data_IF_007030550341
#
_entry.id   IF_007030550341
#
_cell.length_a   1.000
_cell.length_b   1.000
_cell.length_c   1.000
_cell.angle_alpha   90.00
_cell.angle_beta   90.00
_cell.angle_gamma   90.00
#
_symmetry.space_group_name_H-M   'P 1'
#
loop_
_entity.id
_entity.type
_entity.pdbx_description
1 polymer ?
#
# COMPACT_ATOMS: atom_id res chain seq x y z
N UNK A 1 -10.61 -0.24 16.62
CA UNK A 1 -9.97 0.99 15.55
C UNK A 1 -9.37 0.33 14.25
N UNK A 2 -9.41 1.56 13.03
CA UNK A 2 -9.49 0.98 11.68
C UNK A 2 -7.87 1.20 11.45
N UNK A 3 -7.10 0.38 10.88
CA UNK A 3 -5.79 0.90 10.42
C UNK A 3 -5.59 0.28 9.01
N UNK A 4 -4.94 1.30 8.60
CA UNK A 4 -4.66 1.25 7.07
C UNK A 4 -3.19 0.87 7.08
N UNK A 5 -2.71 -0.26 6.51
CA UNK A 5 -1.49 -0.56 6.39
C UNK A 5 -0.37 -0.89 5.02
N UNK A 6 0.10 0.28 4.55
CA UNK A 6 0.52 0.63 3.03
C UNK A 6 1.55 0.70 3.62
N UNK A 7 2.42 -0.28 1.84
CA UNK A 7 3.73 -0.84 1.85
C UNK A 7 3.92 -1.28 0.40
N UNK A 8 5.15 -0.79 0.48
CA UNK A 8 5.93 -0.94 -1.01
C UNK A 8 5.78 -2.09 -1.94
N UNK A 9 6.00 -2.73 -0.95
CA UNK A 9 6.12 -4.35 -1.45
C UNK A 9 5.50 -5.31 -0.29
N UNK A 10 4.64 -6.35 -0.94
CA UNK A 10 4.38 -7.68 0.31
C UNK A 10 5.06 -8.67 -0.45
N UNK A 11 5.78 -9.12 0.08
CA UNK A 11 6.23 -10.59 -0.27
C UNK A 11 5.12 -12.01 0.17
N UNK A 12 4.24 -13.13 -0.47
CA UNK A 12 3.61 -13.95 -0.14
C UNK A 12 4.42 -15.48 -0.90
N UNK A 13 5.24 -16.37 0.22
CA UNK A 13 5.89 -16.08 1.26
C UNK A 13 6.87 -14.85 1.36
N UNK A 14 7.18 -14.20 2.69
CA UNK A 14 8.21 -13.49 3.11
C UNK A 14 9.82 -14.44 2.49
N UNK A 15 10.61 -13.30 2.19
CA UNK A 15 12.09 -13.85 1.56
C UNK A 15 13.03 -13.74 2.38
N UNK A 16 12.67 -12.67 2.92
CA UNK A 16 13.92 -11.75 4.09
C UNK A 16 12.96 -11.58 5.64
N UNK A 17 14.02 -10.79 5.89
CA UNK A 17 13.65 -10.27 7.72
C UNK A 17 12.81 -9.38 7.91
N UNK A 18 12.99 -8.33 6.66
CA UNK A 18 11.96 -6.88 6.65
C UNK A 18 10.86 -7.10 6.41
N UNK A 19 10.79 -8.73 5.62
CA UNK A 19 9.45 -8.90 5.21
C UNK A 19 8.56 -9.65 5.92
N UNK A 20 9.67 -10.77 6.79
CA UNK A 20 8.71 -11.37 7.62
C UNK A 20 8.06 -10.42 8.86
N UNK A 21 9.03 -9.33 9.62
CA UNK A 21 8.51 -8.43 10.24
C UNK A 21 7.49 -7.78 9.80
N UNK A 22 7.37 -7.54 8.91
CA UNK A 22 5.99 -6.35 7.98
C UNK A 22 5.02 -7.35 8.17
N UNK A 23 5.12 -8.79 7.96
CA UNK A 23 3.99 -9.47 7.60
C UNK A 23 3.96 -9.90 9.50
N UNK A 24 4.32 -10.77 10.57
CA UNK A 24 4.18 -10.32 11.65
C UNK A 24 3.32 -9.16 12.29
N UNK A 25 4.05 -8.10 12.12
CA UNK A 25 3.41 -6.84 12.13
C UNK A 25 2.07 -6.62 11.88
N UNK A 26 1.96 -6.74 10.80
CA UNK A 26 0.62 -6.72 9.96
C UNK A 26 -0.38 -8.04 11.38
N UNK A 27 -0.32 -9.52 11.33
CA UNK A 27 -0.60 -10.02 12.10
C UNK A 27 -0.76 -9.75 13.92
N UNK A 28 0.00 -8.90 14.11
CA UNK A 28 -0.16 -8.57 15.35
C UNK A 28 -1.12 -7.52 15.89
N UNK A 29 -1.32 -6.60 14.68
CA UNK A 29 -2.55 -5.50 15.16
C UNK A 29 -3.61 -6.19 14.37
N UNK A 30 -3.64 -7.22 13.61
CA UNK A 30 -5.22 -8.11 13.97
C UNK A 30 -5.60 -8.64 15.02
N UNK A 31 -4.35 -9.87 15.65
CA UNK A 31 -4.60 -10.19 17.41
C UNK A 31 -4.78 -9.20 18.37
N UNK A 32 -4.33 -8.19 18.32
CA UNK A 32 -5.27 -6.96 19.57
C UNK A 32 -6.71 -6.61 18.53
N UNK A 33 -6.97 -6.87 17.79
CA UNK A 33 -8.55 -7.04 17.58
C UNK A 33 -8.86 -5.29 16.65
N UNK A 34 -7.88 -4.96 16.08
CA UNK A 34 -7.95 -3.92 14.82
C UNK A 34 -8.67 -4.35 13.73
N UNK A 35 -9.03 -3.63 12.44
CA UNK A 35 -9.35 -3.81 11.42
C UNK A 35 -8.52 -3.40 10.95
N UNK A 36 -7.79 -4.27 10.02
CA UNK A 36 -6.34 -3.82 9.42
C UNK A 36 -6.76 -4.44 8.09
N UNK A 37 -6.68 -3.41 6.81
CA UNK A 37 -6.69 -3.62 5.88
C UNK A 37 -4.92 -3.33 5.15
N UNK A 38 -4.69 -4.32 4.35
CA UNK A 38 -3.46 -4.01 3.81
C UNK A 38 -3.72 -3.82 1.96
N UNK A 39 -3.02 -2.30 2.08
CA UNK A 39 -2.26 -1.54 0.61
C UNK A 39 -1.13 -1.80 0.12
N UNK A 40 -0.76 -2.85 -0.62
CA UNK A 40 0.19 -3.36 -1.67
C UNK A 40 0.35 -3.06 -2.77
N UNK A 41 1.53 -2.37 -3.28
CA UNK A 41 1.79 -1.97 -4.66
C UNK A 41 2.27 -3.98 -5.15
N UNK A 42 1.41 -3.60 -6.36
CA UNK A 42 1.98 -4.77 -7.08
C UNK A 42 3.72 -4.83 -7.68
N UNK A 43 4.26 -5.47 -7.59
CA UNK A 43 5.48 -6.26 -8.50
C UNK A 43 5.34 -6.19 -9.59
N UNK A 44 6.15 -6.08 -10.95
CA UNK A 44 6.23 -6.07 -12.31
C UNK A 44 6.47 -7.83 -12.41
N UNK A 45 6.71 -8.47 -11.46
CA UNK A 45 7.35 -9.95 -11.18
C UNK A 45 5.93 -10.55 -10.40
N UNK A 46 5.24 -9.85 -9.82
CA UNK A 46 4.08 -10.80 -9.23
C UNK A 46 2.76 -11.35 -10.25
N UNK A 47 2.16 -11.97 -9.44
CA UNK A 47 0.87 -12.49 -10.61
C UNK A 47 -0.28 -11.81 -10.39
N UNK A 48 -0.98 -11.64 -11.38
CA UNK A 48 -2.26 -11.29 -11.41
C UNK A 48 -3.19 -12.12 -10.11
N UNK A 49 -2.55 -12.95 -9.49
CA UNK A 49 -3.67 -13.74 -8.57
C UNK A 49 -2.85 -13.48 -7.09
N UNK A 50 -2.05 -12.51 -7.26
CA UNK A 50 -1.43 -12.12 -6.13
C UNK A 50 -2.36 -11.76 -4.85
N UNK A 51 -2.85 -10.62 -4.74
CA UNK A 51 -3.85 -10.37 -4.07
C UNK A 51 -4.74 -11.50 -3.64
N UNK A 52 -4.77 -12.42 -3.89
CA UNK A 52 -5.83 -13.62 -3.55
C UNK A 52 -5.52 -14.25 -2.67
N UNK A 53 -3.78 -14.24 -3.04
CA UNK A 53 -3.12 -15.66 -2.20
C UNK A 53 -2.61 -14.64 -1.14
N UNK A 54 -2.25 -13.27 -1.28
CA UNK A 54 -1.80 -12.47 -0.10
C UNK A 54 -2.96 -12.33 0.88
N UNK A 55 -4.68 -12.20 0.17
CA UNK A 55 -5.50 -12.24 1.02
C UNK A 55 -5.89 -13.59 1.49
N UNK A 56 -5.33 -14.41 1.26
CA UNK A 56 -5.49 -15.96 1.85
C UNK A 56 -4.49 -16.54 2.74
N UNK A 57 -3.50 -15.50 2.48
CA UNK A 57 -1.99 -16.23 3.42
C UNK A 57 -2.46 -15.02 5.08
N UNK A 58 -2.79 -13.86 4.69
CA UNK A 58 -3.17 -13.05 5.58
C UNK A 58 -4.11 -13.33 6.46
N UNK A 59 -5.70 -13.71 5.72
CA UNK A 59 -6.87 -13.94 6.44
C UNK A 59 -7.53 -12.69 6.62
N UNK A 60 -6.96 -11.92 5.41
CA UNK A 60 -7.77 -10.72 5.45
C UNK A 60 -7.59 -9.57 4.47
N UNK A 61 -8.16 -8.60 4.12
CA UNK A 61 -8.12 -8.11 2.77
C UNK A 61 -7.03 -7.32 2.51
N UNK A 62 -6.60 -7.45 1.09
CA UNK A 62 -5.28 -7.02 0.42
C UNK A 62 -5.99 -6.76 -0.53
N UNK A 63 -5.52 -5.46 -0.57
CA UNK A 63 -5.71 -4.25 -2.23
C UNK A 63 -4.29 -4.31 -2.67
N UNK A 64 -3.73 -4.80 -3.69
CA UNK A 64 -2.66 -4.30 -4.80
C UNK A 64 -3.30 -3.32 -5.77
N UNK A 65 -2.13 -2.49 -6.00
CA UNK A 65 -1.96 -1.83 -6.97
C UNK A 65 -1.09 -1.59 -7.64
N UNK A 66 -1.27 -1.87 -8.73
CA UNK A 66 -0.01 -1.28 -10.22
C UNK A 66 1.01 -0.65 -9.56
N UNK A 67 2.49 -0.99 -9.35
CA UNK A 67 3.19 0.30 -9.00
C UNK A 67 3.81 0.54 -10.79
N UNK A 68 3.67 1.66 -10.68
CA UNK A 68 4.48 2.47 -11.72
C UNK A 68 5.14 3.94 -11.69
N UNK A 69 6.54 3.32 -11.44
CA UNK A 69 7.79 4.04 -10.86
C UNK A 69 7.84 5.64 -11.47
N UNK A 70 7.36 6.38 -10.61
CA UNK A 70 7.03 7.83 -11.35
C UNK A 70 8.58 8.35 -11.97
N UNK A 71 8.51 8.56 -12.97
CA UNK A 71 9.81 9.73 -13.97
C UNK A 71 8.78 10.72 -13.74
N UNK A 72 9.83 11.55 -13.00
CA UNK A 72 9.39 13.10 -13.40
C UNK A 72 9.53 13.39 -14.33
N UNK A 73 8.68 13.45 -15.08
CA UNK A 73 8.90 14.20 -16.45
C UNK A 73 8.94 16.12 -16.26
N UNK A 74 8.10 16.23 -15.87
CA UNK A 74 8.71 17.87 -15.20
C UNK A 74 8.00 18.29 -13.96
N UNK A 75 8.25 19.22 -13.77
CA UNK A 75 8.62 20.73 -12.35
C UNK A 75 6.81 20.33 -11.52
N UNK A 76 6.14 20.64 -13.21
CA UNK A 76 4.53 20.73 -13.05
C UNK A 76 4.04 19.39 -12.70
N UNK A 77 4.37 18.02 -12.74
CA UNK A 77 4.12 16.94 -12.10
C UNK A 77 4.17 16.72 -11.10
N UNK A 78 5.12 17.27 -9.97
CA UNK A 78 5.80 17.45 -9.14
C UNK A 78 4.77 18.04 -8.04
N UNK A 79 4.66 19.91 -9.09
CA UNK A 79 3.93 20.35 -7.97
C UNK A 79 2.38 19.88 -7.75
N UNK A 80 1.79 19.33 -9.03
CA UNK A 80 0.50 18.52 -8.59
C UNK A 80 0.47 17.72 -7.82
N UNK A 81 1.28 16.92 -7.64
CA UNK A 81 1.43 15.76 -6.49
C UNK A 81 1.80 16.46 -5.17
N UNK A 82 2.56 17.17 -4.60
CA UNK A 82 2.60 18.49 -3.82
C UNK A 82 1.01 18.53 -3.31
N UNK A 83 0.63 18.89 -3.97
CA UNK A 83 -1.31 19.61 -3.98
C UNK A 83 -1.62 18.69 -3.26
N UNK A 84 -2.34 17.16 -4.06
CA UNK A 84 -2.70 16.30 -3.82
C UNK A 84 -2.37 15.65 -2.45
N UNK A 85 -1.08 15.72 -2.21
CA UNK A 85 -0.56 15.07 -0.67
C UNK A 85 -0.96 15.95 0.31
N UNK A 86 -1.42 17.55 -0.24
CA UNK A 86 -1.65 18.45 1.16
C UNK A 86 -3.37 17.93 1.58
N UNK A 87 -4.22 17.05 0.58
CA UNK A 87 -5.26 17.01 0.75
C UNK A 87 -5.54 15.53 1.09
N UNK A 88 -4.50 14.78 1.08
CA UNK A 88 -4.29 13.46 2.06
C UNK A 88 -2.84 13.10 2.82
N UNK A 89 -2.91 13.78 3.74
CA UNK A 89 -1.78 14.02 4.50
C UNK A 89 -1.33 12.35 5.00
N UNK A 90 -1.66 11.46 4.57
CA UNK A 90 -1.08 9.99 4.86
C UNK A 90 -0.20 9.39 3.65
N UNK A 91 -0.13 10.11 2.30
CA UNK A 91 1.00 10.74 1.23
C UNK A 91 1.99 11.37 1.46
N UNK A 92 2.15 12.67 2.55
CA UNK A 92 3.07 12.79 3.66
C UNK A 92 4.12 12.29 3.84
N UNK A 93 3.88 11.27 4.76
CA UNK A 93 5.18 9.87 4.57
C UNK A 93 6.07 9.89 3.42
N UNK A 94 7.13 10.17 3.59
CA UNK A 94 8.19 10.56 2.72
C UNK A 94 8.22 8.89 1.79
N UNK A 95 7.96 7.41 2.37
CA UNK A 95 7.74 6.55 1.87
C UNK A 95 6.07 6.61 0.56
N UNK A 96 5.77 7.33 0.92
CA UNK A 96 3.84 7.98 0.09
C UNK A 96 4.18 8.44 -1.17
N UNK A 97 5.02 9.56 -0.78
CA UNK A 97 5.21 10.45 -1.99
C UNK A 97 5.48 10.06 -3.63
N UNK A 98 6.76 8.89 -3.38
CA UNK A 98 6.96 8.62 -5.20
C UNK A 98 5.37 7.45 -5.87
N UNK A 99 4.94 7.34 -4.99
CA UNK A 99 2.93 6.70 -4.86
C UNK A 99 1.81 7.29 -4.90
N UNK A 100 2.02 8.90 -4.68
CA UNK A 100 1.07 9.75 -4.87
C UNK A 100 0.60 10.00 -5.91
N UNK A 101 -0.18 8.72 -7.00
CA UNK A 101 -0.94 8.83 -8.40
C UNK A 101 -1.99 9.00 -7.75
N UNK A 102 -2.88 9.12 -9.05
CA UNK A 102 -4.53 9.56 -8.61
C UNK A 102 -5.12 8.39 -8.30
N UNK A 103 -4.35 7.24 -8.96
CA UNK A 103 -4.95 5.37 -9.23
C UNK A 103 -4.96 5.24 -7.73
N UNK A 104 -4.00 5.84 -6.80
CA UNK A 104 -2.90 5.52 -5.52
C UNK A 104 -4.15 5.63 -4.46
N UNK A 105 -4.33 7.34 -5.12
CA UNK A 105 -5.25 8.06 -4.42
C UNK A 105 -6.59 7.67 -4.07
N UNK A 106 -7.58 7.59 -5.25
CA UNK A 106 -8.60 6.54 -5.54
C UNK A 106 -8.64 5.36 -4.48
N UNK A 107 -7.80 4.22 -5.13
CA UNK A 107 -7.50 3.16 -4.29
C UNK A 107 -7.22 3.27 -2.35
N UNK A 108 -7.08 3.94 -2.06
CA UNK A 108 -6.65 4.78 -0.78
C UNK A 108 -8.32 5.16 0.23
N UNK A 109 -8.75 5.90 -0.73
CA UNK A 109 -9.79 6.90 -0.43
C UNK A 109 -10.97 5.17 -0.51
N UNK A 110 -11.24 4.42 -1.64
CA UNK A 110 -11.91 3.30 -1.24
C UNK A 110 -11.45 2.58 -0.45
N UNK A 111 -10.65 2.25 -0.23
CA UNK A 111 -9.91 1.69 1.75
C UNK A 111 -10.08 2.10 2.80
N UNK A 112 -10.08 3.67 2.78
CA UNK A 112 -11.05 4.16 3.73
C UNK A 112 -12.19 4.68 3.96
N UNK A 113 -12.78 4.39 3.15
CA UNK A 113 -14.40 4.99 2.86
C UNK A 113 -14.93 3.85 3.46
N UNK A 114 -15.11 2.65 3.88
CA UNK A 114 -15.99 1.20 3.65
C UNK A 114 -15.47 0.64 4.89
#
# INVERSE_FOLDING_TARGET
MRILVTTPFLAVPPRGACENDRMVGIQQLTRLGHDVRVFSFLAAHQTPTFEREATTYLGRPVQCVDYHPLRPTSVRAVWRRLVAAGHHPALLDGAALPHAQLEVIEAFDTALSR
#
